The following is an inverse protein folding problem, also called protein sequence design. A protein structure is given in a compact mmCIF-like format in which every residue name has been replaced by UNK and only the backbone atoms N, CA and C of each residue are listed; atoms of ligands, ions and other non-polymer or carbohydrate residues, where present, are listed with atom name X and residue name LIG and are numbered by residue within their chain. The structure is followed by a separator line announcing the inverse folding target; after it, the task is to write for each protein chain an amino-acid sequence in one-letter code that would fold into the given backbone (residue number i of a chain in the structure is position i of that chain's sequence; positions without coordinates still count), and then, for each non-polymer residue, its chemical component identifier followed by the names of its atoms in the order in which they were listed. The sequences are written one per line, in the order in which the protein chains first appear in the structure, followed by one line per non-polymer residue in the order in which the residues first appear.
data_IF_348137886307
#
_entry.id   IF_348137886307
#
_cell.length_a   1.000
_cell.length_b   1.000
_cell.length_c   1.000
_cell.angle_alpha   90.00
_cell.angle_beta   90.00
_cell.angle_gamma   90.00
#
_symmetry.space_group_name_H-M   'P 1'
#
loop_
_entity.id
_entity.type
_entity.pdbx_description
1 polymer ?
#
# COMPACT_ATOMS: atom_id res chain seq x y z
N UNK A 1 22.83 10.40 16.78
CA UNK A 1 21.98 9.26 16.64
C UNK A 1 20.78 9.50 18.14
N UNK A 2 19.97 9.04 17.87
CA UNK A 2 18.92 9.43 19.38
C UNK A 2 18.51 7.86 20.15
N UNK A 3 19.03 8.39 21.25
CA UNK A 3 18.82 7.12 22.32
C UNK A 3 17.43 6.55 21.95
N UNK A 4 17.76 5.11 22.12
CA UNK A 4 16.76 4.23 21.87
C UNK A 4 16.05 4.30 23.49
N UNK A 5 15.43 5.16 23.88
CA UNK A 5 15.05 4.91 25.36
C UNK A 5 14.04 3.62 25.34
N UNK A 6 14.92 2.77 25.98
CA UNK A 6 14.12 1.05 26.67
C UNK A 6 13.79 1.84 28.48
N UNK A 7 12.64 2.28 28.57
CA UNK A 7 11.68 2.38 29.83
C UNK A 7 12.03 0.99 30.50
N UNK A 8 13.03 1.29 31.26
CA UNK A 8 12.55 -0.49 32.56
C UNK A 8 10.91 -0.36 32.97
N UNK A 9 10.15 0.67 32.95
CA UNK A 9 9.37 0.48 33.81
C UNK A 9 7.96 -0.52 33.23
N UNK A 10 8.20 -0.28 31.90
CA UNK A 10 7.31 -1.15 31.11
C UNK A 10 7.42 -2.40 31.07
N UNK A 11 7.24 -3.22 32.26
CA UNK A 11 7.19 -4.80 32.81
C UNK A 11 6.84 -5.52 30.94
N UNK A 12 8.08 -6.01 30.89
CA UNK A 12 8.08 -6.98 29.59
C UNK A 12 6.60 -7.60 29.48
N UNK A 13 5.78 -7.48 28.40
CA UNK A 13 5.06 -8.26 28.28
C UNK A 13 5.03 -9.32 27.69
N UNK A 14 5.67 -10.35 28.82
CA UNK A 14 5.03 -11.41 29.20
C UNK A 14 3.67 -12.01 28.42
N UNK A 15 2.90 -12.07 27.43
CA UNK A 15 1.86 -12.62 27.27
C UNK A 15 1.68 -13.51 28.69
N UNK A 16 0.56 -13.42 29.08
CA UNK A 16 -0.01 -14.60 30.64
C UNK A 16 0.33 -16.07 29.96
N UNK A 17 0.47 -16.14 29.13
CA UNK A 17 1.24 -17.59 28.81
C UNK A 17 2.10 -17.37 28.45
N UNK A 18 3.46 -17.16 28.83
CA UNK A 18 4.52 -17.17 29.26
C UNK A 18 5.15 -17.04 30.49
N UNK A 19 4.81 -18.78 30.63
CA UNK A 19 5.54 -19.10 32.20
C UNK A 19 6.65 -19.94 31.53
N UNK A 20 7.98 -19.86 32.51
CA UNK A 20 8.46 -20.51 32.58
C UNK A 20 8.97 -22.31 32.74
N UNK A 21 7.68 -22.60 32.91
CA UNK A 21 7.52 -23.61 33.55
C UNK A 21 6.78 -24.22 32.62
N UNK A 22 6.45 -23.68 31.46
CA UNK A 22 5.12 -24.03 30.02
C UNK A 22 5.97 -24.63 28.94
N UNK A 23 6.55 -25.69 28.98
CA UNK A 23 7.46 -26.09 27.91
C UNK A 23 7.31 -26.32 26.66
N UNK A 24 6.05 -25.98 26.32
CA UNK A 24 5.13 -26.05 25.13
C UNK A 24 5.16 -24.49 24.65
N UNK A 25 5.52 -23.37 24.73
CA UNK A 25 5.78 -22.14 24.02
C UNK A 25 6.51 -22.13 23.00
N UNK A 26 5.41 -21.85 21.83
CA UNK A 26 5.46 -22.17 20.25
C UNK A 26 5.78 -20.96 19.88
N UNK A 27 5.83 -19.56 20.09
CA UNK A 27 5.44 -18.07 20.14
C UNK A 27 6.01 -17.45 21.09
N UNK A 28 7.53 -16.42 20.62
CA UNK A 28 7.69 -15.64 21.34
C UNK A 28 7.65 -14.13 21.27
N UNK A 29 6.78 -13.00 21.87
CA UNK A 29 6.49 -11.84 21.07
C UNK A 29 6.84 -10.68 21.99
N UNK A 30 7.73 -9.84 21.08
CA UNK A 30 8.39 -8.49 21.38
C UNK A 30 7.50 -7.62 20.74
N UNK A 31 6.98 -6.46 22.37
CA UNK A 31 6.28 -5.20 21.71
C UNK A 31 7.36 -4.11 21.38
N UNK A 32 7.83 -3.29 20.81
CA UNK A 32 8.48 -2.48 20.36
C UNK A 32 7.36 -0.94 20.37
N UNK A 33 7.10 -0.20 21.67
CA UNK A 33 6.97 1.10 21.11
C UNK A 33 7.83 2.17 20.73
N UNK A 34 7.08 2.88 19.78
CA UNK A 34 7.96 3.77 19.46
C UNK A 34 7.54 5.34 20.30
N UNK A 35 8.44 6.39 20.83
CA UNK A 35 8.25 7.11 21.48
C UNK A 35 7.80 8.66 20.18
N UNK A 36 6.86 9.24 20.03
CA UNK A 36 6.52 10.72 19.58
C UNK A 36 6.90 11.39 20.51
N UNK A 37 7.88 12.58 19.97
CA UNK A 37 8.10 13.38 20.83
C UNK A 37 6.73 14.37 20.98
N UNK A 38 6.85 15.05 22.07
CA UNK A 38 5.40 15.50 22.32
C UNK A 38 5.06 16.93 21.75
N UNK A 39 5.99 17.29 20.93
CA UNK A 39 5.75 18.31 20.52
C UNK A 39 6.20 18.22 19.21
N UNK A 40 6.09 16.95 18.30
CA UNK A 40 6.29 16.46 17.11
C UNK A 40 4.77 16.50 16.82
N UNK A 41 4.43 17.42 15.75
CA UNK A 41 3.07 16.45 14.51
C UNK A 41 2.92 15.38 14.32
N UNK A 42 1.99 14.80 14.58
CA UNK A 42 1.45 13.12 14.01
C UNK A 42 1.82 13.12 12.25
N UNK A 43 2.02 13.67 11.68
CA UNK A 43 2.19 13.50 10.44
C UNK A 43 3.87 13.52 9.99
N UNK A 44 4.29 14.24 10.85
CA UNK A 44 6.10 14.20 10.84
C UNK A 44 6.31 12.69 11.11
N UNK A 45 5.81 12.56 12.65
CA UNK A 45 5.82 10.68 12.84
C UNK A 45 5.44 9.68 12.09
N UNK A 46 4.32 10.00 11.35
CA UNK A 46 3.73 8.66 10.43
C UNK A 46 4.60 8.93 9.49
N UNK A 47 5.40 10.09 8.51
CA UNK A 47 6.46 10.00 7.71
C UNK A 47 7.35 9.37 8.10
N UNK A 48 7.89 9.47 8.73
CA UNK A 48 9.09 9.16 9.89
C UNK A 48 8.64 7.13 10.02
N UNK A 49 7.92 6.86 10.57
CA UNK A 49 7.40 5.60 10.15
C UNK A 49 7.26 4.77 9.28
N UNK A 50 6.31 5.62 8.14
CA UNK A 50 6.19 5.06 6.58
C UNK A 50 8.05 4.69 6.36
N UNK A 51 8.95 4.97 6.51
CA UNK A 51 10.38 5.01 6.10
C UNK A 51 10.58 3.79 6.84
N UNK A 52 10.40 3.72 8.06
CA UNK A 52 10.98 2.70 8.44
C UNK A 52 10.68 1.05 8.70
N UNK A 53 9.24 1.17 8.85
CA UNK A 53 8.48 -0.16 8.72
C UNK A 53 8.78 -0.87 7.72
N UNK A 54 9.03 -0.77 6.31
CA UNK A 54 9.02 -1.34 5.41
C UNK A 54 10.93 -1.60 5.15
N UNK A 55 11.66 -1.05 6.03
CA UNK A 55 12.97 -1.46 5.97
C UNK A 55 13.34 -2.21 7.24
N UNK A 56 12.67 -2.30 8.19
CA UNK A 56 12.53 -3.39 9.47
C UNK A 56 11.73 -4.77 8.84
N UNK A 57 10.92 -4.52 8.08
CA UNK A 57 10.26 -5.39 7.35
C UNK A 57 10.98 -6.59 6.35
N UNK A 58 11.56 -5.70 5.63
CA UNK A 58 12.89 -5.95 4.42
C UNK A 58 14.06 -6.48 5.17
N UNK A 59 14.63 -5.99 6.13
CA UNK A 59 15.63 -6.73 7.12
C UNK A 59 15.00 -8.26 8.07
N UNK A 60 13.75 -8.35 8.27
CA UNK A 60 13.20 -9.54 9.27
C UNK A 60 13.07 -10.43 8.11
N UNK A 61 12.46 -10.09 6.81
CA UNK A 61 11.43 -10.73 5.77
C UNK A 61 12.88 -11.34 5.13
N UNK A 62 14.05 -10.87 4.20
CA UNK A 62 15.62 -10.99 4.11
C UNK A 62 16.62 -12.42 4.66
N UNK A 63 16.06 -12.35 6.21
CA UNK A 63 16.90 -13.62 6.85
C UNK A 63 17.78 -12.60 7.56
N UNK A 64 17.96 -11.65 7.17
CA UNK A 64 19.43 -10.64 8.30
C UNK A 64 18.75 -10.73 9.57
N UNK A 65 17.70 -10.79 9.56
CA UNK A 65 17.17 -10.76 11.44
C UNK A 65 17.60 -11.96 11.85
N UNK A 66 18.23 -12.79 11.40
CA UNK A 66 18.35 -14.77 11.70
C UNK A 66 17.25 -15.15 10.70
N UNK A 67 17.66 -15.84 9.84
CA UNK A 67 17.27 -17.01 8.62
C UNK A 67 17.63 -18.19 9.56
N UNK A 68 17.37 -18.29 10.77
CA UNK A 68 17.34 -19.55 11.40
C UNK A 68 16.11 -20.57 10.90
N UNK A 69 16.26 -21.77 10.52
CA UNK A 69 15.21 -22.57 9.43
C UNK A 69 14.09 -22.94 10.95
N UNK A 70 14.44 -22.79 11.94
CA UNK A 70 12.79 -22.80 12.96
C UNK A 70 12.79 -21.89 13.53
N UNK A 71 13.28 -20.76 13.23
CA UNK A 71 12.70 -19.66 13.29
C UNK A 71 12.14 -18.83 12.72
N UNK A 72 10.75 -18.20 12.80
CA UNK A 72 10.17 -17.57 11.69
C UNK A 72 9.62 -16.16 12.57
N UNK A 73 10.43 -15.30 12.31
CA UNK A 73 10.08 -13.83 12.93
C UNK A 73 8.62 -12.93 11.95
N UNK A 74 7.68 -12.48 12.66
CA UNK A 74 6.64 -11.75 12.04
C UNK A 74 6.72 -10.60 12.87
N UNK A 75 6.61 -8.85 11.92
CA UNK A 75 6.54 -8.01 12.44
C UNK A 75 5.06 -7.44 12.37
N UNK A 76 4.30 -7.10 13.51
CA UNK A 76 3.04 -6.61 12.86
C UNK A 76 2.70 -6.11 14.35
N UNK A 77 1.04 -5.20 14.08
CA UNK A 77 0.13 -4.30 15.17
C UNK A 77 -0.54 -3.44 14.09
N UNK A 78 -1.50 -3.10 15.30
CA UNK A 78 -2.64 -2.52 14.47
C UNK A 78 -2.11 -1.10 13.70
N UNK A 79 -1.55 -0.37 13.73
CA UNK A 79 -1.02 0.98 13.76
C UNK A 79 -0.07 0.99 12.82
N UNK A 80 0.57 0.15 12.61
CA UNK A 80 2.44 -0.71 11.17
C UNK A 80 1.15 -1.04 10.28
N UNK A 81 0.27 -2.00 10.30
CA UNK A 81 -0.78 -2.59 9.46
C UNK A 81 -1.50 -1.37 8.65
N UNK A 82 -2.24 -0.38 9.89
CA UNK A 82 -2.51 0.72 8.73
C UNK A 82 -1.62 1.33 8.05
N UNK A 83 -0.12 1.65 8.38
CA UNK A 83 0.47 1.97 8.13
C UNK A 83 1.48 1.87 6.43
N UNK A 84 1.30 0.25 6.72
CA UNK A 84 1.26 -0.82 5.39
C UNK A 84 0.63 -0.55 4.09
N UNK A 85 -0.77 -0.61 4.70
CA UNK A 85 -1.95 -0.38 4.10
C UNK A 85 -2.07 0.92 3.38
N UNK A 86 -1.73 1.71 3.68
CA UNK A 86 -1.50 2.77 3.36
C UNK A 86 0.01 3.40 1.90
N UNK A 87 1.12 2.20 2.35
CA UNK A 87 2.07 2.85 1.62
C UNK A 87 1.60 1.77 0.28
N UNK A 88 0.89 0.49 0.36
CA UNK A 88 0.41 -0.49 -0.42
C UNK A 88 -0.73 0.59 -1.56
N UNK A 89 -1.44 1.19 -0.73
CA UNK A 89 -2.27 2.20 -1.94
C UNK A 89 -1.31 3.07 -2.54
N UNK A 90 -0.55 3.90 -2.03
CA UNK A 90 0.11 4.89 -2.67
C UNK A 90 0.94 3.97 -3.54
N UNK A 91 1.27 2.75 -3.59
CA UNK A 91 1.76 2.29 -4.81
C UNK A 91 0.58 1.72 -6.05
N UNK A 92 -0.05 1.18 -5.46
CA UNK A 92 -1.19 1.04 -6.44
C UNK A 92 -2.06 2.58 -7.09
N UNK A 93 -1.64 3.29 -6.34
CA UNK A 93 -2.24 5.02 -7.40
C UNK A 93 -1.59 5.18 -8.41
N UNK A 94 0.12 4.79 -8.28
CA UNK A 94 1.15 5.06 -9.09
C UNK A 94 0.81 3.65 -10.63
N UNK A 95 0.28 2.54 -9.93
CA UNK A 95 0.16 1.99 -11.20
C UNK A 95 -1.21 2.24 -12.26
N UNK A 96 -1.93 3.36 -11.29
CA UNK A 96 -3.13 3.61 -12.10
C UNK A 96 -2.23 4.66 -13.23
N UNK A 97 -1.65 5.62 -12.42
CA UNK A 97 -0.90 6.45 -13.33
C UNK A 97 -0.39 5.89 -14.39
N UNK A 98 0.50 5.40 -14.34
CA UNK A 98 1.01 4.18 -15.13
C UNK A 98 0.18 4.18 -16.38
N UNK A 99 -0.84 3.25 -15.77
CA UNK A 99 -1.64 2.82 -17.28
C UNK A 99 -2.96 3.68 -17.75
N UNK A 100 -2.67 4.97 -17.02
CA UNK A 100 -3.44 6.02 -18.29
C UNK A 100 -2.30 6.58 -19.08
N UNK A 101 -1.09 6.87 -18.69
CA UNK A 101 0.11 7.66 -19.46
C UNK A 101 0.17 6.20 -20.86
N UNK A 102 -0.49 4.90 -20.35
CA UNK A 102 -0.17 4.12 -21.70
C UNK A 102 -1.38 3.95 -22.56
N UNK A 103 -2.37 4.35 -21.92
CA UNK A 103 -3.53 4.71 -22.52
C UNK A 103 -3.46 5.91 -23.97
N UNK A 104 -2.93 7.27 -22.85
CA UNK A 104 -2.84 8.02 -24.06
C UNK A 104 -1.67 7.42 -24.88
N UNK A 105 -0.35 6.92 -24.69
CA UNK A 105 0.84 6.60 -25.87
C UNK A 105 0.24 5.87 -26.96
N UNK A 106 -0.64 5.28 -26.67
CA UNK A 106 -1.30 4.50 -27.37
C UNK A 106 -2.51 4.64 -28.61
N UNK A 107 -3.44 5.02 -27.41
CA UNK A 107 -4.19 5.93 -28.91
C UNK A 107 -3.78 7.25 -29.35
N UNK A 108 -2.81 8.20 -28.79
CA UNK A 108 -2.08 8.83 -29.71
C UNK A 108 -1.35 8.18 -31.23
N UNK A 109 -0.97 6.97 -30.76
CA UNK A 109 -0.03 6.44 -31.81
C UNK A 109 -0.71 5.62 -32.97
N UNK A 110 -1.89 5.77 -32.31
CA UNK A 110 -3.27 4.54 -33.01
C UNK A 110 -3.85 5.56 -33.69
N UNK A 111 -3.99 7.03 -33.27
CA UNK A 111 -5.35 7.83 -34.15
C UNK A 111 -4.64 8.57 -34.75
N UNK A 112 -3.15 8.63 -34.40
CA UNK A 112 -2.13 9.82 -35.15
C UNK A 112 -2.74 11.16 -34.64
N UNK A 113 -3.37 11.44 -33.81
CA UNK A 113 -4.04 12.78 -33.00
C UNK A 113 -3.76 13.07 -31.44
N UNK A 114 -3.16 14.04 -31.17
CA UNK A 114 -2.69 14.09 -29.77
C UNK A 114 -3.84 14.33 -29.13
N UNK A 115 -4.74 15.01 -29.54
CA UNK A 115 -6.48 15.28 -29.02
C UNK A 115 -7.14 14.25 -28.32
N UNK A 116 -7.09 12.83 -29.46
CA UNK A 116 -8.03 11.71 -28.97
C UNK A 116 -6.88 11.05 -27.46
N UNK A 117 -5.57 11.42 -28.18
CA UNK A 117 -4.89 10.29 -26.88
C UNK A 117 -5.43 10.82 -25.70
N UNK A 118 -5.37 12.38 -25.63
CA UNK A 118 -5.57 12.82 -24.40
C UNK A 118 -7.27 12.98 -23.38
N UNK A 119 -7.92 12.60 -24.50
CA UNK A 119 -9.66 12.47 -24.89
C UNK A 119 -9.42 11.21 -23.96
N UNK A 120 -8.91 9.84 -24.58
CA UNK A 120 -8.85 8.50 -24.16
C UNK A 120 -8.44 8.76 -22.74
N UNK A 121 -7.42 9.40 -22.10
CA UNK A 121 -6.82 9.38 -20.86
C UNK A 121 -7.51 9.98 -20.05
N UNK A 122 -8.26 11.36 -20.08
CA UNK A 122 -9.19 11.63 -19.32
C UNK A 122 -10.53 11.02 -19.19
N UNK A 123 -10.87 10.77 -20.23
CA UNK A 123 -11.91 9.40 -19.63
C UNK A 123 -12.14 8.00 -18.91
N UNK A 124 -10.67 7.83 -18.94
CA UNK A 124 -10.41 6.32 -18.36
C UNK A 124 -10.02 6.54 -16.89
N UNK A 125 -8.96 8.09 -16.36
CA UNK A 125 -9.07 8.70 -15.38
C UNK A 125 -10.50 9.00 -14.41
N UNK A 126 -11.47 9.72 -15.76
CA UNK A 126 -12.97 9.88 -14.69
C UNK A 126 -13.70 9.07 -14.34
N UNK A 127 -13.83 7.97 -15.50
CA UNK A 127 -14.41 6.74 -15.29
C UNK A 127 -13.82 5.95 -13.95
N UNK A 128 -12.92 5.73 -13.94
CA UNK A 128 -12.45 5.35 -12.41
C UNK A 128 -12.15 5.77 -11.74
N UNK A 129 -11.74 6.67 -11.73
CA UNK A 129 -12.11 7.80 -9.89
C UNK A 129 -13.55 7.40 -9.76
N UNK A 130 -14.51 7.71 -10.73
CA UNK A 130 -16.13 7.87 -10.45
C UNK A 130 -16.71 6.55 -10.03
N UNK A 131 -15.98 5.46 -10.30
CA UNK A 131 -16.41 3.75 -10.15
C UNK A 131 -15.60 3.89 -8.70
N UNK A 132 -14.99 4.08 -8.56
CA UNK A 132 -13.75 3.64 -7.28
C UNK A 132 -14.66 4.84 -5.95
N UNK A 133 -15.39 5.69 -6.00
CA UNK A 133 -16.01 6.79 -5.54
C UNK A 133 -17.07 6.08 -5.47
N UNK A 134 -17.72 5.30 -5.91
CA UNK A 134 -19.05 4.54 -5.99
C UNK A 134 -19.34 3.74 -5.19
N UNK A 135 -18.04 3.01 -5.35
CA UNK A 135 -17.90 1.73 -4.59
C UNK A 135 -17.91 2.12 -3.61
N UNK A 136 -16.92 3.19 -2.79
CA UNK A 136 -16.34 3.44 -1.85
C UNK A 136 -17.77 4.21 -0.90
N UNK A 137 -18.82 4.98 -1.77
CA UNK A 137 -19.84 5.35 -1.14
C UNK A 137 -20.75 3.78 -0.40
N UNK A 138 -20.98 3.15 -1.24
CA UNK A 138 -21.85 2.10 -1.03
C UNK A 138 -21.41 0.91 0.22
N UNK A 139 -19.77 0.49 -0.03
CA UNK A 139 -19.48 -0.29 0.84
C UNK A 139 -18.67 -0.04 2.47
N UNK A 140 -18.47 1.41 2.12
CA UNK A 140 -17.77 2.49 3.02
C UNK A 140 -16.13 1.56 3.37
N UNK A 141 -15.58 0.94 2.33
CA UNK A 141 -14.43 0.23 2.63
C UNK A 141 -13.52 0.03 0.74
N UNK A 142 -12.58 0.64 0.80
CA UNK A 142 -11.77 0.17 -0.48
C UNK A 142 -10.50 -0.83 -0.55
N UNK A 143 -10.94 -2.01 -0.62
CA UNK A 143 -9.86 -2.61 -0.84
C UNK A 143 -8.79 -2.73 -1.77
N UNK A 144 -7.85 -3.32 -1.76
CA UNK A 144 -6.53 -3.16 -2.57
C UNK A 144 -6.97 -3.22 -3.92
N UNK A 145 -7.85 -5.02 -3.63
CA UNK A 145 -7.77 -5.61 -5.04
C UNK A 145 -8.85 -4.77 -6.26
N UNK A 146 -9.56 -3.54 -5.93
CA UNK A 146 -9.90 -2.67 -6.41
C UNK A 146 -9.48 -1.60 -7.55
N UNK A 147 -7.98 -1.76 -7.30
CA UNK A 147 -7.10 -0.99 -7.88
C UNK A 147 -6.60 -1.66 -9.30
N UNK A 148 -6.77 -3.17 -9.20
CA UNK A 148 -6.98 -4.04 -10.41
C UNK A 148 -8.18 -3.64 -11.73
N UNK A 149 -8.62 -2.70 -10.99
CA UNK A 149 -10.05 -2.99 -11.76
C UNK A 149 -9.72 -1.81 -12.81
N UNK A 150 -8.85 -0.81 -12.92
CA UNK A 150 -8.35 -0.21 -13.85
C UNK A 150 -7.80 -0.87 -15.24
N UNK A 151 -7.58 -1.79 -15.09
CA UNK A 151 -6.94 -2.67 -16.10
C UNK A 151 -8.66 -2.76 -17.61
N UNK A 152 -9.62 -3.13 -16.51
CA UNK A 152 -10.49 -3.13 -17.06
C UNK A 152 -11.38 -1.64 -17.33
N UNK A 153 -11.15 -1.42 -17.32
CA UNK A 153 -11.58 0.42 -17.36
C UNK A 153 -10.96 0.65 -18.09
N UNK A 154 -9.50 0.53 -18.24
CA UNK A 154 -8.91 1.14 -19.63
C UNK A 154 -9.14 0.14 -21.13
N UNK A 155 -9.52 -1.19 -20.95
CA UNK A 155 -9.70 -1.93 -22.05
C UNK A 155 -11.29 -1.15 -22.72
N UNK A 156 -12.18 -1.39 -21.56
CA UNK A 156 -13.18 -0.88 -21.91
C UNK A 156 -13.36 0.45 -22.64
N UNK A 157 -12.82 1.88 -22.58
CA UNK A 157 -12.97 2.50 -22.51
C UNK A 157 -11.97 2.73 -24.24
N UNK A 158 -10.57 2.32 -24.38
CA UNK A 158 -10.10 2.71 -25.49
C UNK A 158 -10.95 1.52 -26.30
N UNK A 159 -11.44 0.45 -26.08
CA UNK A 159 -11.94 0.01 -26.63
C UNK A 159 -13.17 0.77 -27.72
N UNK A 160 -14.16 1.47 -26.93
CA UNK A 160 -15.34 2.12 -27.89
C UNK A 160 -14.50 3.38 -28.05
N UNK A 161 -13.37 4.03 -27.70
CA UNK A 161 -12.82 5.13 -28.37
C UNK A 161 -12.16 5.01 -29.61
N UNK A 162 -11.50 3.69 -29.73
CA UNK A 162 -10.62 3.45 -30.91
C UNK A 162 -11.70 2.60 -31.81
N UNK A 163 -12.86 2.04 -31.44
CA UNK A 163 -13.31 1.80 -32.61
C UNK A 163 -14.24 2.66 -33.01
N UNK A 164 -15.20 3.73 -32.32
CA UNK A 164 -15.79 5.10 -33.26
C UNK A 164 -14.55 5.61 -34.23
N UNK A 165 -13.37 5.92 -34.03
CA UNK A 165 -12.46 6.20 -34.56
C UNK A 165 -12.32 5.83 -35.91
N UNK A 166 -12.00 4.44 -35.94
CA UNK A 166 -12.18 3.98 -37.14
C UNK A 166 -12.98 3.52 -37.92
N UNK A 167 -14.02 3.45 -37.14
CA UNK A 167 -15.83 3.86 -37.83
C UNK A 167 -16.08 5.02 -38.66
N UNK A 168 -15.54 6.00 -38.09
CA UNK A 168 -16.41 7.41 -38.38
C UNK A 168 -15.13 8.56 -39.07
N UNK A 169 -13.63 8.22 -38.88
CA UNK A 169 -12.73 9.24 -38.89
C UNK A 169 -11.74 8.98 -40.04
#
# INVERSE_FOLDING_TARGET
MQPLFSNPSYRWFFDNNFSTLNQKALQLRSQYTFASSRWEPKTAYRRRLKKYLPRVMSFVNSGQAAALPFVKFRLGGGSSQDILMEIAGEREWYKVGVAVAICFLLSWWHCGTFIVGLHTAVEVKLVYMAAVRLYALIYGTLPLATFSAIIWVMTFCMHGTLSFYDTFV
#
